data_IF_484737450199
#
_entry.id   IF_484737450199
#
_cell.length_a   1.000
_cell.length_b   1.000
_cell.length_c   1.000
_cell.angle_alpha   90.00
_cell.angle_beta   90.00
_cell.angle_gamma   90.00
#
_symmetry.space_group_name_H-M   'P 1'
#
loop_
_entity.id
_entity.type
_entity.pdbx_description
1 polymer ?
#
# COMPACT_ATOMS: atom_id res chain seq x y z
N UNK A 1 0.57 16.76 31.59
CA UNK A 1 0.73 16.43 30.20
C UNK A 1 1.37 15.34 29.72
N UNK A 2 3.12 15.33 30.56
CA UNK A 2 3.66 14.28 30.00
C UNK A 2 3.94 13.13 30.19
N UNK A 3 3.46 13.18 31.48
CA UNK A 3 3.18 11.81 32.43
C UNK A 3 1.90 11.11 31.66
N UNK A 4 1.17 11.69 30.79
CA UNK A 4 -0.21 10.61 30.28
C UNK A 4 0.49 10.39 28.40
N UNK A 5 0.88 10.89 27.80
CA UNK A 5 2.20 10.72 27.11
C UNK A 5 2.89 9.31 26.71
N UNK A 6 3.66 9.33 28.39
CA UNK A 6 4.59 8.67 28.54
C UNK A 6 3.88 7.41 28.83
N UNK A 7 2.71 7.05 29.74
CA UNK A 7 1.54 6.22 29.95
C UNK A 7 1.21 5.20 28.95
N UNK A 8 0.66 6.53 27.70
CA UNK A 8 0.52 5.86 26.53
C UNK A 8 1.02 5.31 25.33
N UNK A 9 2.28 5.90 25.36
CA UNK A 9 3.38 4.61 24.54
C UNK A 9 3.86 3.43 25.11
N UNK A 10 3.71 3.11 26.81
CA UNK A 10 3.96 2.15 27.69
C UNK A 10 2.89 0.78 27.28
N UNK A 11 1.82 1.55 27.08
CA UNK A 11 0.73 0.61 26.68
C UNK A 11 0.67 -0.02 25.72
N UNK A 12 1.29 0.65 24.40
CA UNK A 12 1.47 -0.05 23.05
C UNK A 12 2.31 -1.12 23.29
N UNK A 13 3.35 -1.11 24.04
CA UNK A 13 4.32 -2.74 23.85
C UNK A 13 3.73 -3.71 24.33
N UNK A 14 2.71 -3.87 23.80
CA UNK A 14 1.68 -5.49 22.61
C UNK A 14 3.15 -5.92 21.82
N UNK A 15 3.54 -6.70 21.38
CA UNK A 15 4.74 -7.23 20.14
C UNK A 15 3.59 -7.29 18.68
N UNK A 16 2.88 -6.05 18.70
CA UNK A 16 2.68 -5.75 17.24
C UNK A 16 3.64 -5.70 16.06
N UNK A 17 4.25 -6.95 15.89
CA UNK A 17 4.83 -6.77 14.61
C UNK A 17 4.44 -5.74 13.93
N UNK A 18 4.87 -4.55 13.81
CA UNK A 18 4.35 -3.87 12.35
C UNK A 18 5.15 -4.62 11.15
N UNK A 19 4.06 -4.64 10.07
CA UNK A 19 3.89 -4.93 8.79
C UNK A 19 3.28 -3.82 7.94
N UNK A 20 4.30 -3.69 6.88
CA UNK A 20 4.88 -2.64 5.90
C UNK A 20 5.04 -3.15 4.81
N UNK A 21 4.87 -2.74 3.36
CA UNK A 21 5.24 -2.90 2.26
C UNK A 21 5.33 -2.10 1.15
N UNK A 22 5.55 -1.83 0.14
CA UNK A 22 5.22 -0.79 -1.18
C UNK A 22 5.04 -1.57 -2.30
N UNK A 23 4.95 -0.82 -3.59
CA UNK A 23 5.24 -1.41 -4.84
C UNK A 23 5.80 -0.32 -5.79
N UNK A 24 6.27 -0.60 -6.71
CA UNK A 24 7.24 0.17 -8.05
C UNK A 24 6.41 0.01 -9.14
N UNK A 25 5.75 0.91 -9.71
CA UNK A 25 4.76 1.08 -11.14
C UNK A 25 6.22 0.85 -12.44
N UNK A 26 6.68 0.01 -13.03
CA UNK A 26 7.41 0.52 -14.03
C UNK A 26 6.77 0.04 -15.71
N UNK A 27 5.97 1.40 -15.81
CA UNK A 27 4.83 1.07 -16.95
C UNK A 27 4.31 0.24 -16.21
N UNK A 28 3.12 -0.41 -16.94
CA UNK A 28 2.17 -1.17 -16.49
C UNK A 28 2.17 -3.03 -15.76
N UNK A 29 3.89 -2.90 -15.43
CA UNK A 29 4.37 -3.43 -14.97
C UNK A 29 4.89 -3.47 -12.92
N UNK A 30 4.04 -3.86 -12.50
CA UNK A 30 4.49 -3.71 -11.06
C UNK A 30 5.25 -4.47 -10.34
N UNK A 31 5.70 -4.27 -9.23
CA UNK A 31 7.25 -4.82 -8.16
C UNK A 31 6.29 -4.63 -7.06
N UNK A 32 6.28 -5.29 -6.95
CA UNK A 32 5.26 -5.56 -5.48
C UNK A 32 6.42 -6.23 -4.34
N UNK A 33 6.31 -5.86 -2.67
CA UNK A 33 7.24 -6.07 -1.78
C UNK A 33 6.40 -5.91 -0.59
N UNK A 34 6.31 -6.60 -0.05
CA UNK A 34 5.88 -6.41 1.54
C UNK A 34 6.05 -7.83 2.36
N UNK A 35 6.49 -7.26 3.95
CA UNK A 35 7.07 -7.70 5.07
C UNK A 35 5.75 -9.04 5.45
N UNK A 36 5.31 -9.30 4.79
CA UNK A 36 4.32 -10.31 5.11
C UNK A 36 3.48 -10.48 4.13
N UNK A 37 2.65 -11.54 3.98
CA UNK A 37 1.99 -12.38 2.62
C UNK A 37 0.15 -11.48 2.76
N UNK A 38 0.11 -10.70 3.80
CA UNK A 38 -0.98 -10.01 4.67
C UNK A 38 -1.02 -8.91 3.79
N UNK A 39 0.12 -8.14 4.08
CA UNK A 39 0.30 -6.75 3.44
C UNK A 39 1.10 -7.21 2.17
N UNK A 40 1.72 -7.93 1.00
CA UNK A 40 1.81 -8.20 0.18
C UNK A 40 0.60 -8.46 -0.91
N UNK A 41 -0.19 -9.20 -0.45
CA UNK A 41 -1.63 -9.18 -0.54
C UNK A 41 -2.50 -8.05 -1.04
N UNK A 42 -2.25 -6.51 -0.09
CA UNK A 42 -2.79 -5.60 0.11
C UNK A 42 -2.58 -4.79 -1.43
N UNK A 43 -1.06 -5.16 -1.15
CA UNK A 43 -0.05 -4.24 -2.50
C UNK A 43 -0.47 -4.78 -3.75
N UNK A 44 -0.89 -5.86 -3.80
CA UNK A 44 -0.82 -6.24 -5.13
C UNK A 44 -2.35 -5.52 -5.61
N UNK A 45 -3.33 -6.26 -4.73
CA UNK A 45 -4.84 -5.22 -4.92
C UNK A 45 -4.72 -3.69 -5.31
N UNK A 46 -4.04 -3.07 -4.61
CA UNK A 46 -3.40 -1.71 -4.73
C UNK A 46 -2.69 -1.63 -6.30
N UNK A 47 -2.01 -2.15 -6.70
CA UNK A 47 -1.35 -2.31 -7.68
C UNK A 47 -2.17 -2.56 -9.02
N UNK A 48 -3.10 -3.19 -8.73
CA UNK A 48 -4.00 -3.54 -9.69
C UNK A 48 -5.49 -2.65 -10.09
N UNK A 49 -5.67 -2.03 -8.99
CA UNK A 49 -6.57 -0.72 -9.02
C UNK A 49 -6.03 -0.10 -9.58
N UNK A 50 -4.63 0.54 -9.72
CA UNK A 50 -3.87 1.81 -9.96
C UNK A 50 -3.43 1.29 -11.12
N UNK A 51 -3.31 0.43 -12.12
CA UNK A 51 -3.23 -0.31 -13.01
C UNK A 51 -4.31 0.18 -14.07
N UNK A 52 -5.47 -0.44 -13.60
CA UNK A 52 -6.87 0.01 -14.39
C UNK A 52 -6.94 1.22 -14.32
N UNK A 53 -6.81 2.00 -13.50
CA UNK A 53 -6.73 3.82 -13.75
C UNK A 53 -6.01 3.85 -14.88
N UNK A 54 -4.60 3.71 -14.50
CA UNK A 54 -3.69 4.03 -15.50
C UNK A 54 -4.13 3.26 -17.16
N UNK A 55 -4.62 2.45 -16.88
CA UNK A 55 -5.08 1.67 -18.47
C UNK A 55 -6.50 3.14 -18.64
N UNK A 56 -7.64 3.38 -18.19
CA UNK A 56 -8.70 3.61 -18.41
C UNK A 56 -8.05 5.03 -18.81
N UNK A 57 -7.31 6.16 -18.36
CA UNK A 57 -6.94 7.10 -18.02
C UNK A 57 -6.07 7.43 -19.78
N UNK A 58 -5.45 6.03 -19.93
CA UNK A 58 -4.74 6.21 -21.17
C UNK A 58 -5.64 5.82 -22.71
N UNK A 59 -6.64 5.06 -22.61
CA UNK A 59 -7.35 4.18 -23.36
C UNK A 59 -8.27 5.12 -24.10
N UNK A 60 -9.05 5.55 -22.87
CA UNK A 60 -10.50 6.40 -23.26
C UNK A 60 -10.73 7.18 -24.09
N UNK A 61 -9.19 7.94 -23.90
CA UNK A 61 -9.48 8.94 -25.18
C UNK A 61 -9.60 8.54 -26.20
N UNK A 62 -8.65 7.31 -26.59
CA UNK A 62 -8.59 6.72 -27.87
C UNK A 62 -9.54 5.74 -28.15
N UNK A 63 -10.60 5.39 -27.39
CA UNK A 63 -11.67 5.27 -27.82
C UNK A 63 -13.00 5.51 -28.12
N UNK A 64 -13.12 7.33 -27.20
CA UNK A 64 -13.87 7.93 -27.52
C UNK A 64 -13.51 9.41 -28.77
N UNK A 65 -12.79 8.79 -29.90
CA UNK A 65 -11.87 9.62 -30.86
C UNK A 65 -12.22 8.84 -32.18
#
# INVERSE_FOLDING_TARGET
>A
MLVFFIEAARRGEGEKKVEGGGLILIGPFPIVFGSSTKITRMMIILAIVLIVVFLILSLLPFLLW
#
